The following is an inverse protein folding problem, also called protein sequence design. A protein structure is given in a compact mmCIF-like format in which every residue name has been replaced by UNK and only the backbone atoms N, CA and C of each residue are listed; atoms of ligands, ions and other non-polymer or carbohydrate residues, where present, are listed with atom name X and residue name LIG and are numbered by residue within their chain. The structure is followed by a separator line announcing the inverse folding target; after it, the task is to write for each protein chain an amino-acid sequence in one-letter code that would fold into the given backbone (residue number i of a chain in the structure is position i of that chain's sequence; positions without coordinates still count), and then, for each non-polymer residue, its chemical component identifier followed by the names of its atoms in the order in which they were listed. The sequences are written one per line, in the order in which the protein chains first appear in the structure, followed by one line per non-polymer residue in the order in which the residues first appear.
data_IF_097731335649
#
_entry.id   IF_097731335649
#
_cell.length_a   1.000
_cell.length_b   1.000
_cell.length_c   1.000
_cell.angle_alpha   90.00
_cell.angle_beta   90.00
_cell.angle_gamma   90.00
#
_symmetry.space_group_name_H-M   'P 1'
#
loop_
_entity.id
_entity.type
_entity.pdbx_description
1 polymer ?
#
# COMPACT_ATOMS: atom_id res chain seq x y z
N UNK A 1 10.38 -27.33 -7.21
CA UNK A 1 10.20 -27.05 -8.67
C UNK A 1 11.12 -26.49 -9.44
N UNK A 2 11.56 -27.01 -10.18
CA UNK A 2 12.53 -26.36 -11.08
C UNK A 2 12.16 -25.02 -11.64
N UNK A 3 12.76 -23.83 -11.49
CA UNK A 3 12.11 -22.37 -12.18
C UNK A 3 13.03 -22.37 -13.33
N UNK A 4 12.26 -21.98 -14.82
CA UNK A 4 12.27 -22.11 -15.92
C UNK A 4 12.79 -20.57 -16.54
N UNK A 5 13.39 -19.72 -17.05
CA UNK A 5 13.13 -18.64 -17.85
C UNK A 5 12.90 -19.09 -19.20
N UNK A 6 11.97 -18.16 -19.39
CA UNK A 6 11.65 -18.07 -21.26
C UNK A 6 12.50 -17.50 -21.82
N UNK A 7 12.87 -17.46 -23.01
CA UNK A 7 13.87 -16.73 -24.33
C UNK A 7 13.46 -15.18 -23.72
N UNK A 8 12.02 -15.13 -23.42
CA UNK A 8 11.76 -13.46 -23.06
C UNK A 8 12.29 -12.51 -21.79
N UNK A 9 12.24 -13.90 -20.73
CA UNK A 9 12.99 -13.23 -19.74
C UNK A 9 14.44 -13.21 -19.67
N UNK A 10 14.90 -13.96 -20.48
CA UNK A 10 16.30 -13.75 -20.80
C UNK A 10 16.18 -12.25 -21.53
N UNK A 11 15.62 -11.84 -22.29
CA UNK A 11 15.77 -11.02 -23.12
C UNK A 11 15.58 -9.59 -21.91
N UNK A 12 14.51 -9.55 -21.24
CA UNK A 12 14.36 -8.75 -20.27
C UNK A 12 15.12 -8.27 -19.46
N UNK A 13 16.06 -9.59 -18.52
CA UNK A 13 16.97 -9.74 -17.85
C UNK A 13 18.37 -8.45 -18.69
N UNK A 14 18.70 -8.94 -19.53
CA UNK A 14 19.78 -8.30 -20.79
C UNK A 14 19.43 -7.12 -20.76
N UNK A 15 18.11 -6.74 -21.39
CA UNK A 15 17.52 -5.07 -22.02
C UNK A 15 18.20 -4.69 -20.34
N UNK A 16 17.36 -5.08 -19.02
CA UNK A 16 17.69 -4.30 -17.69
C UNK A 16 19.65 -3.84 -17.21
N UNK A 17 20.30 -5.05 -17.54
CA UNK A 17 21.69 -5.33 -17.46
C UNK A 17 22.50 -3.96 -18.32
N UNK A 18 21.82 -4.09 -20.34
CA UNK A 18 22.76 -2.95 -20.50
C UNK A 18 21.97 -1.76 -20.17
N UNK A 19 20.67 -1.15 -19.69
CA UNK A 19 20.50 -0.23 -19.00
C UNK A 19 21.38 0.57 -17.72
N UNK A 20 21.22 -0.53 -16.77
CA UNK A 20 22.10 -0.36 -15.73
C UNK A 20 23.76 -0.25 -15.90
N UNK A 21 24.40 -0.56 -17.20
CA UNK A 21 25.81 -0.39 -17.31
C UNK A 21 25.91 0.72 -18.29
N UNK A 22 24.80 1.09 -18.83
CA UNK A 22 24.92 2.73 -19.60
C UNK A 22 24.82 3.64 -18.15
N UNK A 23 23.87 3.62 -17.33
CA UNK A 23 23.97 4.16 -15.58
C UNK A 23 25.38 4.26 -15.23
N UNK A 24 25.81 3.22 -15.08
CA UNK A 24 27.24 3.27 -14.33
C UNK A 24 28.16 4.16 -15.72
N UNK A 25 28.15 3.74 -16.60
CA UNK A 25 29.03 4.47 -17.48
C UNK A 25 29.08 6.17 -17.80
N UNK A 26 27.64 6.57 -17.43
CA UNK A 26 27.49 7.97 -16.70
C UNK A 26 28.27 8.03 -15.63
N UNK A 27 27.57 7.62 -14.22
CA UNK A 27 28.13 7.48 -13.29
C UNK A 27 29.81 8.10 -13.51
N UNK A 28 30.14 7.11 -14.23
CA UNK A 28 32.06 7.18 -14.42
C UNK A 28 32.35 8.22 -14.99
N UNK A 29 31.64 8.53 -16.45
CA UNK A 29 31.82 9.61 -16.64
C UNK A 29 31.97 11.21 -16.03
N UNK A 30 30.86 11.25 -15.31
CA UNK A 30 30.68 12.43 -14.44
C UNK A 30 31.55 12.23 -13.07
N UNK A 31 32.18 11.43 -12.91
CA UNK A 31 32.81 11.59 -11.79
C UNK A 31 34.44 12.22 -11.73
N UNK A 32 35.08 13.45 -11.17
CA UNK A 32 34.43 13.48 -9.39
C UNK A 32 33.03 14.20 -9.10
N UNK A 33 32.98 14.67 -9.79
CA UNK A 33 31.58 15.78 -9.17
C UNK A 33 30.33 15.31 -9.53
N UNK A 34 29.69 14.22 -10.32
CA UNK A 34 28.87 13.32 -10.23
C UNK A 34 27.49 14.65 -10.68
N UNK A 35 27.61 15.72 -11.62
CA UNK A 35 26.71 16.49 -11.92
C UNK A 35 26.52 16.16 -13.37
N UNK A 36 25.08 15.84 -13.56
CA UNK A 36 24.71 15.51 -14.65
C UNK A 36 23.66 16.76 -15.04
N UNK A 37 23.77 17.21 -16.45
CA UNK A 37 22.97 18.34 -17.12
C UNK A 37 22.75 17.71 -18.36
N UNK A 38 21.13 18.49 -19.00
CA UNK A 38 20.43 18.15 -20.32
C UNK A 38 20.54 16.72 -20.71
N UNK A 39 21.04 16.70 -21.75
CA UNK A 39 20.65 15.21 -22.54
C UNK A 39 21.49 13.83 -21.79
N UNK A 40 22.65 14.60 -21.06
CA UNK A 40 23.25 12.94 -19.87
C UNK A 40 22.44 13.35 -19.04
N UNK A 41 21.53 13.64 -18.32
CA UNK A 41 20.49 13.87 -17.11
C UNK A 41 19.04 13.11 -17.58
N UNK A 42 18.87 13.48 -18.76
CA UNK A 42 18.00 12.87 -19.41
C UNK A 42 17.70 11.24 -19.66
N UNK A 43 19.36 10.92 -20.21
CA UNK A 43 19.91 9.74 -20.67
C UNK A 43 19.67 8.41 -19.44
N UNK A 44 20.03 9.44 -18.44
CA UNK A 44 20.27 8.23 -17.44
C UNK A 44 19.58 8.45 -16.71
N UNK A 45 18.21 9.46 -16.51
CA UNK A 45 16.72 8.44 -15.76
C UNK A 45 15.90 7.71 -17.44
N UNK A 46 16.31 8.34 -18.47
CA UNK A 46 15.93 7.10 -18.82
C UNK A 46 16.13 5.56 -18.77
N UNK A 47 17.48 5.62 -19.12
CA UNK A 47 18.19 4.29 -18.76
C UNK A 47 17.28 3.56 -17.00
N UNK A 48 17.63 4.29 -16.45
CA UNK A 48 17.50 4.16 -14.70
C UNK A 48 15.86 3.40 -14.59
N UNK A 49 14.88 4.62 -15.42
CA UNK A 49 13.50 3.66 -15.59
C UNK A 49 13.31 2.49 -16.67
N UNK A 50 13.99 2.64 -17.53
CA UNK A 50 13.86 1.31 -18.18
C UNK A 50 14.22 -0.07 -17.66
N UNK A 51 15.28 -0.32 -16.56
CA UNK A 51 16.08 -0.64 -15.64
C UNK A 51 14.68 -1.46 -14.40
N UNK A 52 14.41 -0.37 -14.26
CA UNK A 52 13.44 -0.48 -12.87
C UNK A 52 12.10 -1.16 -13.45
N UNK A 53 11.80 -0.95 -14.74
CA UNK A 53 10.10 -1.58 -15.35
C UNK A 53 10.75 -2.92 -15.61
N UNK A 54 11.62 -3.34 -16.30
CA UNK A 54 12.20 -4.65 -17.05
C UNK A 54 12.31 -5.40 -15.63
N UNK A 55 13.07 -5.57 -14.93
CA UNK A 55 13.29 -5.99 -13.44
C UNK A 55 11.89 -5.97 -12.74
N UNK A 56 10.60 -5.02 -12.45
CA UNK A 56 10.03 -5.05 -12.31
C UNK A 56 8.79 -6.15 -12.97
N UNK A 57 8.70 -6.68 -14.16
CA UNK A 57 7.95 -7.15 -14.90
C UNK A 57 8.64 -8.31 -14.65
N UNK A 58 10.03 -8.52 -14.62
CA UNK A 58 10.58 -10.13 -14.18
C UNK A 58 10.29 -10.59 -12.53
N UNK A 59 10.38 -9.81 -11.52
CA UNK A 59 10.00 -10.09 -10.46
C UNK A 59 8.41 -10.46 -10.43
N UNK A 60 7.42 -9.83 -11.09
CA UNK A 60 6.10 -10.16 -11.12
C UNK A 60 6.07 -11.50 -11.91
N UNK A 61 6.60 -11.75 -12.61
CA UNK A 61 6.55 -13.53 -13.40
C UNK A 61 7.20 -14.32 -12.60
N UNK A 62 7.84 -14.34 -11.52
CA UNK A 62 8.51 -15.28 -10.61
C UNK A 62 7.77 -15.50 -9.59
N UNK A 63 6.83 -14.84 -9.67
CA UNK A 63 5.29 -15.10 -8.29
C UNK A 63 6.25 -13.62 -7.36
N UNK A 64 7.64 -13.14 -7.02
CA UNK A 64 8.09 -12.30 -6.48
C UNK A 64 7.61 -10.69 -6.62
N UNK A 65 6.83 -11.03 -6.36
CA UNK A 65 5.65 -9.71 -6.13
C UNK A 65 6.33 -8.68 -4.91
N UNK A 66 7.36 -7.64 -5.46
CA UNK A 66 7.92 -6.89 -4.10
C UNK A 66 6.84 -6.57 -3.26
N UNK A 67 5.22 -6.85 -3.49
CA UNK A 67 4.52 -5.77 -2.77
C UNK A 67 3.68 -7.24 -1.78
N UNK A 68 4.12 -8.34 -2.46
CA UNK A 68 3.65 -9.39 -1.28
C UNK A 68 5.11 -9.78 -0.16
N UNK A 69 5.93 -9.58 -0.58
CA UNK A 69 7.07 -9.14 0.93
C UNK A 69 6.95 -8.38 2.07
N UNK A 70 6.76 -6.99 1.15
CA UNK A 70 6.11 -5.78 1.86
C UNK A 70 4.89 -6.38 3.11
N UNK A 71 3.98 -6.43 2.73
CA UNK A 71 2.57 -7.03 2.82
C UNK A 71 2.79 -8.00 4.09
N UNK A 72 3.52 -9.05 3.87
CA UNK A 72 4.06 -10.29 4.20
C UNK A 72 5.03 -10.39 5.65
N UNK A 73 5.56 -9.25 4.95
CA UNK A 73 7.10 -8.98 6.44
C UNK A 73 6.28 -7.75 7.51
N UNK A 74 5.21 -7.52 7.02
CA UNK A 74 3.74 -6.56 8.14
C UNK A 74 3.74 -7.46 9.32
N UNK A 75 2.83 -8.36 7.90
CA UNK A 75 1.79 -9.40 8.80
C UNK A 75 2.63 -10.95 9.72
N UNK A 76 4.29 -11.54 9.17
CA UNK A 76 4.47 -12.35 10.28
C UNK A 76 5.29 -11.58 11.48
N UNK A 77 4.65 -10.20 11.69
CA UNK A 77 4.82 -9.71 12.90
C UNK A 77 3.95 -9.81 13.94
N UNK A 78 3.03 -10.00 13.34
CA UNK A 78 1.25 -9.58 13.72
C UNK A 78 0.20 -11.24 13.96
N UNK A 79 -0.05 -10.93 15.11
CA UNK A 79 -1.02 -12.53 15.71
C UNK A 79 -2.50 -11.66 14.92
N UNK A 80 -2.95 -13.03 14.25
CA UNK A 80 -4.38 -12.54 13.75
C UNK A 80 -5.63 -12.10 14.72
N UNK A 81 -5.72 -13.03 15.65
CA UNK A 81 -6.42 -13.02 16.75
C UNK A 81 -6.41 -12.14 17.36
N UNK A 82 -5.18 -11.25 17.39
CA UNK A 82 -5.18 -9.75 18.36
C UNK A 82 -5.29 -8.26 17.00
N UNK A 83 -5.30 -9.02 15.90
CA UNK A 83 -5.62 -7.67 14.91
C UNK A 83 -6.56 -7.56 14.46
N UNK A 84 -6.99 -6.41 14.06
CA UNK A 84 -8.13 -5.71 13.14
C UNK A 84 -7.29 -4.83 11.85
N UNK A 85 -8.04 -5.29 10.82
CA UNK A 85 -7.94 -4.50 9.34
C UNK A 85 -8.81 -3.16 9.54
N UNK A 86 -8.34 -2.18 9.17
CA UNK A 86 -8.94 -0.83 8.70
C UNK A 86 -8.93 -0.26 7.15
N UNK A 87 -9.40 -0.50 6.31
CA UNK A 87 -9.57 -0.18 5.05
C UNK A 87 -10.29 1.07 4.86
N UNK A 88 -9.98 1.57 3.41
CA UNK A 88 -10.24 2.93 3.06
C UNK A 88 -12.07 2.69 2.51
N UNK A 89 -11.85 1.35 1.43
CA UNK A 89 -12.94 1.24 1.02
C UNK A 89 -13.64 0.51 1.36
N UNK A 90 -15.04 0.42 1.31
CA UNK A 90 -16.30 -0.16 1.83
C UNK A 90 -16.24 -2.04 0.42
N UNK A 91 -15.91 -1.60 -0.95
CA UNK A 91 -15.71 -2.29 -2.02
C UNK A 91 -14.48 -3.45 -1.33
N UNK A 92 -13.74 -2.52 -1.15
CA UNK A 92 -12.15 -3.65 -0.77
C UNK A 92 -12.75 -4.65 0.33
N UNK A 93 -12.85 -3.77 1.39
CA UNK A 93 -13.90 -4.91 2.54
C UNK A 93 -14.64 -5.81 2.11
N UNK A 94 -15.11 -5.71 1.34
CA UNK A 94 -15.70 -6.70 0.31
C UNK A 94 -15.45 -7.70 0.14
N UNK A 95 -14.46 -7.48 -0.79
CA UNK A 95 -13.92 -8.28 -1.50
C UNK A 95 -12.70 -9.61 -0.52
N UNK A 96 -12.00 -8.77 0.05
CA UNK A 96 -12.00 -9.29 1.49
C UNK A 96 -12.09 -10.38 2.28
N UNK A 97 -14.04 -10.16 3.08
CA UNK A 97 -14.72 -10.60 3.59
C UNK A 97 -15.46 -12.37 2.63
N UNK A 98 -15.22 -11.64 0.95
CA UNK A 98 -15.56 -12.93 0.43
C UNK A 98 -14.27 -14.35 0.17
N UNK A 99 -13.06 -13.46 0.23
CA UNK A 99 -11.98 -14.03 0.23
C UNK A 99 -11.88 -14.48 1.10
N UNK A 100 -12.48 -14.82 2.50
CA UNK A 100 -12.71 -15.32 4.16
C UNK A 100 -11.60 -14.69 5.22
N UNK A 101 -11.62 -13.52 4.85
CA UNK A 101 -10.92 -12.52 6.23
C UNK A 101 -12.47 -12.47 6.97
N UNK A 102 -12.49 -12.72 8.03
CA UNK A 102 -13.37 -12.97 9.28
C UNK A 102 -14.07 -11.19 9.23
N UNK A 103 -15.81 -10.92 8.79
CA UNK A 103 -16.03 -9.93 9.36
C UNK A 103 -15.87 -9.12 10.43
N UNK A 104 -15.57 -9.22 11.15
CA UNK A 104 -15.39 -8.86 13.14
C UNK A 104 -13.96 -8.37 12.68
N UNK A 105 -12.49 -8.87 11.82
CA UNK A 105 -11.66 -8.43 11.80
C UNK A 105 -11.59 -7.47 10.38
N UNK A 106 -12.41 -6.81 10.11
CA UNK A 106 -12.14 -5.54 8.75
C UNK A 106 -12.90 -4.58 9.11
N UNK A 107 -12.98 -3.81 8.94
CA UNK A 107 -14.09 -2.07 8.97
C UNK A 107 -13.32 -1.34 7.79
N UNK A 108 -14.05 -1.04 6.89
CA UNK A 108 -14.23 -0.01 5.84
C UNK A 108 -13.77 1.43 7.08
N UNK A 109 -13.37 2.43 6.53
CA UNK A 109 -13.45 4.00 6.70
C UNK A 109 -14.49 4.32 5.70
N UNK A 110 -14.49 4.06 4.69
CA UNK A 110 -15.26 4.76 3.64
C UNK A 110 -15.07 6.00 3.08
N UNK A 111 -13.97 6.63 3.78
CA UNK A 111 -13.33 8.06 2.96
C UNK A 111 -12.48 8.50 4.50
N UNK A 112 -12.34 10.13 4.50
CA UNK A 112 -11.51 11.29 5.40
C UNK A 112 -11.93 10.34 6.89
N UNK A 113 -10.98 10.91 8.02
CA UNK A 113 -11.22 10.93 9.32
C UNK A 113 -11.81 12.00 9.87
N UNK A 114 -11.91 13.05 9.54
CA UNK A 114 -12.15 14.17 9.76
C UNK A 114 -13.39 14.65 9.10
N UNK A 115 -13.97 15.93 9.29
CA UNK A 115 -15.12 16.78 8.66
C UNK A 115 -13.99 17.95 7.91
N UNK A 116 -13.36 18.03 8.55
CA UNK A 116 -12.12 18.96 7.64
C UNK A 116 -11.06 18.54 6.92
N UNK A 117 -10.76 17.19 7.22
CA UNK A 117 -9.92 16.38 5.93
C UNK A 117 -11.31 16.25 4.73
N UNK A 118 -12.72 16.39 5.07
CA UNK A 118 -13.35 16.08 3.68
C UNK A 118 -13.38 17.29 2.84
N UNK A 119 -13.10 18.92 4.19
CA UNK A 119 -13.75 20.11 3.30
C UNK A 119 -11.74 20.91 2.82
N UNK A 120 -11.18 19.59 3.04
CA UNK A 120 -9.50 19.94 2.51
C UNK A 120 -9.49 19.21 1.16
N UNK A 121 -10.38 18.16 1.13
CA UNK A 121 -10.27 17.47 -0.16
C UNK A 121 -11.59 17.79 -1.29
N UNK A 122 -12.50 18.86 -0.80
CA UNK A 122 -13.18 19.63 -1.85
C UNK A 122 -14.17 20.45 -0.53
N UNK A 123 -13.31 22.04 -1.20
CA UNK A 123 -13.05 22.84 -0.52
C UNK A 123 -14.62 23.54 -0.68
N UNK A 124 -15.82 23.16 -1.54
CA UNK A 124 -16.75 23.69 -1.86
C UNK A 124 -17.36 22.65 -1.10
N UNK A 125 -17.60 21.94 0.12
CA UNK A 125 -18.34 20.64 -0.02
C UNK A 125 -19.68 21.39 0.40
N UNK A 126 -21.14 21.45 0.12
CA UNK A 126 -21.90 21.84 0.93
C UNK A 126 -22.08 21.32 2.36
N UNK A 127 -22.63 21.56 3.06
CA UNK A 127 -23.55 21.55 4.62
C UNK A 127 -23.62 20.40 4.64
N UNK A 128 -24.56 20.31 3.80
CA UNK A 128 -25.58 19.21 3.99
C UNK A 128 -24.58 17.62 3.80
N UNK A 129 -23.73 17.52 2.85
CA UNK A 129 -22.82 16.83 2.90
C UNK A 129 -21.82 16.83 3.85
N UNK A 130 -21.11 17.02 4.42
CA UNK A 130 -20.78 17.82 5.64
C UNK A 130 -21.15 17.19 6.62
N UNK A 131 -22.34 17.26 7.35
CA UNK A 131 -23.16 16.69 8.08
C UNK A 131 -23.14 15.04 7.71
N UNK A 132 -23.13 14.87 6.30
CA UNK A 132 -23.48 13.37 5.95
C UNK A 132 -21.97 12.60 6.10
N UNK A 133 -20.96 13.35 5.85
CA UNK A 133 -19.80 12.65 6.90
C UNK A 133 -19.66 12.76 7.96
N UNK A 134 -19.77 13.91 9.45
CA UNK A 134 -20.19 13.79 10.51
C UNK A 134 -21.26 12.24 10.76
N UNK A 135 -22.07 12.30 10.18
CA UNK A 135 -22.90 11.08 10.56
C UNK A 135 -22.44 9.30 10.36
N UNK A 136 -21.23 9.55 9.81
CA UNK A 136 -20.98 8.08 9.04
C UNK A 136 -19.75 8.12 9.56
N UNK A 137 -18.74 9.54 10.62
CA UNK A 137 -17.90 9.34 11.23
C UNK A 137 -18.38 9.20 12.28
N UNK A 138 -19.25 9.43 13.29
CA UNK A 138 -19.97 8.70 14.42
C UNK A 138 -20.07 7.56 14.03
N UNK A 139 -20.63 6.71 13.17
CA UNK A 139 -20.97 5.54 13.10
C UNK A 139 -19.94 4.60 12.97
N UNK A 140 -18.62 4.98 12.17
CA UNK A 140 -17.48 4.45 12.04
C UNK A 140 -16.60 4.29 13.59
N UNK A 141 -16.76 5.10 14.45
CA UNK A 141 -15.93 5.32 15.23
C UNK A 141 -16.97 4.33 16.46
N UNK A 142 -17.76 4.14 16.67
CA UNK A 142 -18.77 3.28 17.00
C UNK A 142 -18.57 1.68 17.04
N UNK A 143 -18.61 1.68 15.71
CA UNK A 143 -17.83 0.17 14.97
C UNK A 143 -16.57 -0.46 15.43
N UNK A 144 -15.77 0.88 15.56
CA UNK A 144 -14.50 0.83 15.75
C UNK A 144 -14.40 0.29 17.38
N UNK A 145 -15.05 1.10 18.38
CA UNK A 145 -14.81 0.86 19.71
C UNK A 145 -15.02 -0.90 19.81
N UNK A 146 -16.33 -0.99 19.25
CA UNK A 146 -17.30 -2.52 19.42
C UNK A 146 -16.21 -3.57 19.33
N UNK A 147 -15.31 -2.93 17.79
CA UNK A 147 -14.56 -4.38 17.07
C UNK A 147 -13.14 -3.92 18.02
N UNK A 148 -12.15 -3.00 18.40
CA UNK A 148 -10.94 -2.83 18.74
C UNK A 148 -11.27 -3.18 20.40
N UNK A 149 -12.30 -4.27 21.40
CA UNK A 149 -12.00 -4.96 22.49
C UNK A 149 -11.17 -6.21 22.10
N UNK A 150 -10.17 -6.24 22.75
CA UNK A 150 -9.20 -7.41 22.90
C UNK A 150 -8.29 -7.55 21.69
N UNK A 151 -8.45 -6.59 21.20
CA UNK A 151 -7.54 -6.13 19.68
C UNK A 151 -6.10 -5.28 20.42
N UNK A 152 -4.95 -5.87 20.15
CA UNK A 152 -3.10 -5.24 20.23
C UNK A 152 -3.29 -4.12 19.38
N UNK A 153 -3.61 -4.91 17.71
CA UNK A 153 -2.91 -3.89 16.76
C UNK A 153 -3.94 -3.84 15.74
N UNK A 154 -4.14 -2.54 15.13
CA UNK A 154 -4.94 -1.89 14.28
C UNK A 154 -4.49 -1.69 13.17
N UNK A 155 -4.60 -2.88 11.67
CA UNK A 155 -3.30 -2.57 10.68
C UNK A 155 -4.21 -1.85 9.68
N UNK A 156 -3.73 -0.70 9.16
CA UNK A 156 -4.44 0.32 8.18
C UNK A 156 -3.71 -0.44 6.87
N UNK A 157 -4.38 -0.14 6.03
CA UNK A 157 -4.43 -0.68 5.09
C UNK A 157 -4.25 0.43 3.83
N UNK A 158 -3.91 1.12 3.03
CA UNK A 158 -3.41 2.15 2.04
C UNK A 158 -3.18 2.04 0.92
N UNK A 159 -3.71 2.50 0.10
CA UNK A 159 -2.61 3.22 -1.24
C UNK A 159 -1.46 4.13 -1.47
N UNK A 160 -0.82 3.72 -1.89
CA UNK A 160 0.49 4.86 -2.04
C UNK A 160 0.45 6.65 -2.34
N UNK A 161 -0.87 6.47 -3.66
CA UNK A 161 -1.31 6.92 -4.31
C UNK A 161 -2.45 8.21 -4.22
N UNK A 162 -2.69 8.07 -3.37
CA UNK A 162 -4.31 8.48 -3.01
C UNK A 162 -4.41 9.59 -2.05
N UNK A 163 -4.82 10.44 -2.28
CA UNK A 163 -5.34 12.11 -1.37
C UNK A 163 -6.08 11.57 0.01
N UNK A 164 -6.79 11.12 -0.42
CA UNK A 164 -7.76 10.55 0.78
C UNK A 164 -6.69 9.39 1.77
N UNK A 165 -5.87 8.40 1.28
CA UNK A 165 -5.23 7.71 2.20
C UNK A 165 -4.27 8.85 2.68
N UNK A 166 -3.45 9.99 2.19
CA UNK A 166 -2.39 10.27 3.25
C UNK A 166 -3.13 11.00 3.76
N UNK A 167 -4.50 11.95 4.12
CA UNK A 167 -4.60 12.67 5.08
C UNK A 167 -5.46 11.14 6.00
N UNK A 168 -5.81 10.14 5.82
CA UNK A 168 -6.38 8.93 6.96
C UNK A 168 -4.99 8.17 7.50
N UNK A 169 -3.51 8.37 6.68
CA UNK A 169 -2.25 8.44 7.37
C UNK A 169 -2.04 9.74 8.42
N UNK A 170 -1.79 10.84 7.75
CA UNK A 170 -1.77 11.42 9.25
C UNK A 170 -2.53 11.42 10.19
N UNK A 171 -3.75 11.26 10.31
CA UNK A 171 -4.96 11.40 11.58
C UNK A 171 -4.53 9.84 12.11
N UNK A 172 -3.97 8.98 11.78
CA UNK A 172 -3.96 7.72 12.33
C UNK A 172 -3.49 7.24 13.84
N UNK A 173 -2.81 8.25 14.10
CA UNK A 173 -2.36 8.79 15.54
C UNK A 173 -3.36 8.96 16.53
N UNK A 174 -4.53 9.16 16.19
CA UNK A 174 -5.72 9.38 16.90
C UNK A 174 -6.55 8.51 16.82
N UNK A 175 -6.39 7.17 16.00
CA UNK A 175 -7.16 6.01 16.40
C UNK A 175 -5.83 5.49 17.80
N UNK A 176 -4.81 5.19 17.76
CA UNK A 176 -3.91 4.88 18.87
C UNK A 176 -4.50 5.24 20.27
N UNK A 177 -4.22 7.28 20.18
CA UNK A 177 -4.36 7.87 21.26
C UNK A 177 -5.82 7.49 21.69
N UNK A 178 -6.97 7.25 21.20
CA UNK A 178 -8.20 6.62 21.43
C UNK A 178 -8.38 5.83 21.92
N UNK A 179 -8.08 4.61 21.30
CA UNK A 179 -8.00 3.54 21.90
C UNK A 179 -7.21 2.00 22.33
N UNK A 180 -5.86 3.06 22.55
CA UNK A 180 -4.63 2.57 23.59
C UNK A 180 -3.79 1.09 22.83
N UNK A 181 -4.27 1.33 20.89
CA UNK A 181 -4.38 0.44 20.11
C UNK A 181 -2.77 0.67 19.39
N UNK A 182 -2.24 -0.29 18.75
CA UNK A 182 -0.85 -0.02 18.42
C UNK A 182 -1.45 -0.46 16.73
N UNK A 183 -1.10 1.23 16.14
CA UNK A 183 -1.82 1.33 14.51
C UNK A 183 -0.69 1.25 13.85
N UNK A 184 -0.12 0.25 13.14
CA UNK A 184 0.55 -0.37 11.98
C UNK A 184 0.18 0.52 10.78
N UNK A 185 1.00 0.95 9.67
CA UNK A 185 0.57 1.25 8.25
C UNK A 185 0.87 0.44 7.60
N UNK A 186 0.45 -0.51 6.51
CA UNK A 186 0.83 -1.02 5.00
C UNK A 186 0.41 -0.33 4.34
N UNK A 187 1.07 0.78 3.48
CA UNK A 187 1.04 1.33 2.01
C UNK A 187 1.38 0.18 0.66
N UNK A 188 0.35 -0.18 0.09
CA UNK A 188 0.35 -1.32 -1.16
C UNK A 188 0.22 -0.18 -2.55
N UNK A 189 1.20 -0.45 -3.00
CA UNK A 189 0.47 0.36 -4.68
C UNK A 189 -0.60 -0.09 -5.52
N UNK A 190 -1.41 -0.95 -4.81
CA UNK A 190 -2.71 -1.41 -5.84
C UNK A 190 -3.67 -2.39 -4.90
N UNK A 191 -4.64 -1.90 -4.41
CA UNK A 191 -5.85 -3.21 -3.79
C UNK A 191 -6.35 -3.96 -4.43
N UNK A 192 -5.22 -4.87 -4.85
CA UNK A 192 -5.27 -6.20 -5.64
C UNK A 192 -5.67 -7.57 -5.62
N UNK A 193 -5.90 -8.28 -6.43
CA UNK A 193 -6.22 -9.97 -5.81
C UNK A 193 -5.07 -10.54 -4.96
N UNK A 194 -3.99 -10.23 -5.06
CA UNK A 194 -2.95 -10.84 -4.33
C UNK A 194 -2.68 -10.51 -2.96
N UNK A 195 -3.10 -9.32 -2.94
CA UNK A 195 -3.37 -8.61 -1.60
C UNK A 195 -4.00 -9.57 -0.70
N UNK A 196 -5.21 -9.34 -1.60
CA UNK A 196 -6.60 -10.18 -0.90
C UNK A 196 -6.19 -11.71 -0.35
N UNK A 197 -5.32 -12.23 -0.93
CA UNK A 197 -4.82 -13.81 -0.94
C UNK A 197 -4.11 -13.51 0.46
N UNK A 198 -2.79 -12.67 0.53
CA UNK A 198 -2.00 -12.30 1.74
C UNK A 198 -3.23 -12.37 2.63
N UNK A 199 -3.94 -11.45 2.80
CA UNK A 199 -4.52 -11.17 3.97
C UNK A 199 -5.45 -12.16 4.59
N UNK A 200 -6.13 -12.39 3.65
CA UNK A 200 -7.46 -14.15 4.04
C UNK A 200 -6.16 -15.33 4.65
N UNK A 201 -4.68 -15.75 4.11
CA UNK A 201 -3.94 -16.56 4.53
C UNK A 201 -3.65 -16.12 6.15
N UNK A 202 -3.56 -14.87 6.03
CA UNK A 202 -2.86 -14.46 7.32
C UNK A 202 -3.86 -15.12 8.64
N UNK A 203 -5.12 -14.73 8.09
CA UNK A 203 -6.37 -14.85 9.24
C UNK A 203 -6.79 -16.18 9.36
N UNK A 204 -6.20 -17.40 8.53
CA UNK A 204 -6.66 -18.49 7.99
C UNK A 204 -5.25 -19.35 9.26
N UNK A 205 -4.40 -18.82 9.36
CA UNK A 205 -2.75 -19.35 9.86
C UNK A 205 -1.95 -19.69 9.02
N UNK A 206 -2.27 -19.44 7.72
CA UNK A 206 -1.86 -20.48 6.72
C UNK A 206 0.08 -19.54 6.24
#
# INVERSE_FOLDING_TARGET
MPFSLSSDDVRKISSAINALLTVWSIIRASAPRLVLRGREEEEFVEKLLLAQRSLSDLLSIIGFSLRKNELNNVLSGLNPSETLLLVVSPSFMRRLVGAGVPRERVIAIGGPLSAEDAKELSPRLPEEAVRGVEARLQSFWRELERKVRGIRTVLLILEKSGRVDELIAKRASVISEKFGVNVKIAYLSNLEDPCVDALSRFFKGE
#
